data_IF_381114675406
#
_entry.id   IF_381114675406
#
_cell.length_a   1.000
_cell.length_b   1.000
_cell.length_c   1.000
_cell.angle_alpha   90.00
_cell.angle_beta   90.00
_cell.angle_gamma   90.00
#
_symmetry.space_group_name_H-M   'P 1'
#
loop_
_entity.id
_entity.type
_entity.pdbx_description
1 polymer ?
#
# COMPACT_ATOMS: atom_id res chain seq x y z
N UNK A 1 7.25 -18.68 3.57
CA UNK A 1 5.74 -17.61 3.02
C UNK A 1 5.83 -16.19 3.56
N UNK A 2 5.57 -15.46 2.81
CA UNK A 2 4.59 -14.24 3.18
C UNK A 2 3.84 -14.22 4.34
N UNK A 3 4.27 -13.32 5.32
CA UNK A 3 3.02 -13.80 6.66
C UNK A 3 1.83 -12.64 5.63
N UNK A 4 0.52 -12.47 5.86
CA UNK A 4 -0.70 -11.78 5.48
C UNK A 4 -0.66 -11.07 6.04
N UNK A 5 -0.54 -10.90 8.32
CA UNK A 5 -0.76 -9.94 8.34
C UNK A 5 0.24 -9.77 9.69
N UNK A 6 0.34 -8.45 9.90
CA UNK A 6 0.98 -8.25 11.43
C UNK A 6 1.18 -7.38 12.54
N UNK A 7 1.68 -8.13 13.97
CA UNK A 7 0.99 -7.08 15.02
C UNK A 7 1.46 -5.70 14.65
N UNK A 8 1.17 -4.51 15.88
CA UNK A 8 2.03 -3.36 15.78
C UNK A 8 3.31 -3.66 16.47
N UNK A 9 3.28 -4.32 17.26
CA UNK A 9 4.65 -4.55 18.02
C UNK A 9 5.54 -5.19 17.23
N UNK A 10 5.54 -6.56 15.59
CA UNK A 10 5.99 -7.18 14.99
C UNK A 10 6.50 -5.93 14.12
N UNK A 11 5.31 -4.72 13.54
CA UNK A 11 5.60 -3.63 12.53
C UNK A 11 6.72 -2.75 13.33
N UNK A 12 6.80 -2.45 14.50
CA UNK A 12 7.78 -1.56 14.91
C UNK A 12 9.27 -2.11 14.71
N UNK A 13 9.21 -3.60 15.33
CA UNK A 13 10.23 -3.81 15.38
C UNK A 13 11.23 -4.44 13.81
N UNK A 14 10.37 -4.37 12.74
CA UNK A 14 10.82 -4.95 11.30
C UNK A 14 11.01 -3.69 10.91
N UNK A 15 10.55 -3.12 10.69
CA UNK A 15 10.30 -1.52 10.04
C UNK A 15 11.25 -0.86 10.65
N UNK A 16 11.84 -0.60 12.29
CA UNK A 16 12.18 0.21 12.96
C UNK A 16 11.57 1.53 12.87
N UNK A 17 10.69 1.68 13.13
CA UNK A 17 9.97 2.64 13.70
C UNK A 17 9.44 3.18 14.46
N UNK A 18 8.88 4.54 14.97
CA UNK A 18 8.81 4.77 16.17
C UNK A 18 6.96 4.43 16.41
N UNK A 19 6.66 4.13 17.51
CA UNK A 19 4.94 3.77 17.60
C UNK A 19 4.02 5.02 17.34
N UNK A 20 4.98 6.44 17.63
CA UNK A 20 3.96 8.13 17.29
C UNK A 20 4.39 7.81 15.96
N UNK A 21 5.42 7.32 15.03
CA UNK A 21 5.34 7.80 13.64
C UNK A 21 4.11 6.84 13.07
N UNK A 22 3.73 5.76 13.63
CA UNK A 22 2.71 4.74 13.42
C UNK A 22 1.57 5.23 13.54
N UNK A 23 1.35 6.09 14.79
CA UNK A 23 -0.15 6.43 15.39
C UNK A 23 -0.16 7.68 14.28
N UNK A 24 0.66 8.32 13.96
CA UNK A 24 0.49 9.74 13.34
C UNK A 24 -0.13 9.41 11.61
N UNK A 25 0.53 8.85 11.17
CA UNK A 25 -0.04 7.83 9.46
C UNK A 25 -1.48 7.49 9.79
N UNK A 26 -2.13 6.57 10.89
CA UNK A 26 -3.42 5.91 10.91
C UNK A 26 -3.74 6.91 11.39
N UNK A 27 -3.82 8.21 12.01
CA UNK A 27 -4.48 9.74 12.32
C UNK A 27 -4.48 10.23 10.92
N UNK A 28 -4.08 10.56 9.78
CA UNK A 28 -4.00 10.77 8.77
C UNK A 28 -4.58 10.04 7.70
N UNK A 29 -5.17 8.82 7.91
CA UNK A 29 -5.43 7.63 7.29
C UNK A 29 -4.56 7.39 6.72
N UNK A 30 -3.50 7.65 6.20
CA UNK A 30 -2.18 7.20 5.50
C UNK A 30 -2.42 5.63 5.49
N UNK A 31 -2.58 5.08 6.37
CA UNK A 31 -2.57 3.23 6.92
C UNK A 31 -3.63 3.45 7.49
N UNK A 32 -4.29 2.07 7.18
CA UNK A 32 -5.22 1.39 8.54
C UNK A 32 -5.50 0.01 8.72
N UNK A 33 -5.16 0.37 10.03
CA UNK A 33 -5.44 -1.16 10.31
C UNK A 33 -5.97 -2.25 10.64
N UNK A 34 -6.09 -3.40 10.61
CA UNK A 34 -7.60 -3.52 10.93
C UNK A 34 -7.82 -4.20 12.50
N UNK A 35 -8.89 -4.63 12.88
CA UNK A 35 -8.80 -4.47 14.60
C UNK A 35 -10.11 -5.63 14.35
N UNK A 36 -9.32 -6.97 14.84
CA UNK A 36 -10.24 -8.05 15.34
C UNK A 36 -11.15 -8.09 16.42
N UNK A 37 -11.99 -8.82 16.47
CA UNK A 37 -13.00 -8.46 17.22
C UNK A 37 -12.70 -8.83 18.82
N UNK A 38 -12.08 -10.07 18.62
CA UNK A 38 -11.98 -11.17 19.83
C UNK A 38 -10.38 -10.76 20.28
N UNK A 39 -9.57 -9.40 19.88
CA UNK A 39 -8.33 -9.53 20.93
C UNK A 39 -8.60 -7.29 20.43
N UNK A 40 -7.92 -7.01 21.13
CA UNK A 40 -7.95 -5.21 21.34
C UNK A 40 -6.44 -4.94 20.31
N UNK A 41 -5.82 -5.51 19.80
CA UNK A 41 -4.38 -5.68 19.41
C UNK A 41 -5.22 -5.25 17.56
N UNK A 42 -4.39 -4.35 17.52
CA UNK A 42 -4.12 -4.10 15.89
C UNK A 42 -3.52 -4.78 14.78
N UNK A 43 -3.80 -5.16 13.45
CA UNK A 43 -2.91 -5.94 12.46
C UNK A 43 -3.09 -5.32 11.47
N UNK A 44 -1.72 -5.38 10.71
CA UNK A 44 -1.66 -4.76 9.54
C UNK A 44 -1.35 -5.70 8.20
N UNK A 45 -2.01 -5.43 7.49
CA UNK A 45 -2.33 -6.19 5.74
C UNK A 45 -1.18 -5.87 5.23
N UNK A 46 -0.95 -6.77 4.55
CA UNK A 46 0.45 -7.00 3.72
C UNK A 46 1.08 -5.56 3.06
N UNK A 47 -0.49 -4.84 2.13
CA UNK A 47 -0.55 -4.02 1.41
C UNK A 47 -0.31 -2.70 2.56
N UNK A 48 -0.58 -2.22 3.55
CA UNK A 48 -0.83 -1.25 4.31
C UNK A 48 1.13 -1.29 5.09
N UNK A 49 1.85 -2.05 4.82
CA UNK A 49 2.87 -2.41 5.30
C UNK A 49 4.09 -1.69 3.79
N UNK A 50 3.40 -2.08 2.75
CA UNK A 50 3.97 -1.23 2.35
C UNK A 50 4.18 0.32 1.65
N UNK A 51 3.00 0.60 2.21
CA UNK A 51 2.77 2.37 2.45
C UNK A 51 3.48 2.83 3.45
N UNK A 52 3.60 1.98 4.71
CA UNK A 52 4.38 2.64 5.61
C UNK A 52 5.95 2.14 4.93
N UNK A 53 6.36 1.45 4.66
CA UNK A 53 7.75 1.70 4.20
C UNK A 53 7.76 2.76 2.95
N UNK A 54 7.18 2.68 1.90
CA UNK A 54 7.57 4.24 1.15
C UNK A 54 7.43 5.67 2.46
N UNK A 55 6.28 5.66 3.13
CA UNK A 55 6.04 6.82 4.01
C UNK A 55 7.48 7.01 4.76
N UNK A 56 7.95 6.10 5.18
CA UNK A 56 9.16 5.52 5.79
C UNK A 56 10.15 6.58 5.38
N UNK A 57 10.74 5.73 3.73
CA UNK A 57 11.72 6.36 3.37
C UNK A 57 11.63 8.24 2.55
N UNK A 58 9.46 8.30 2.31
CA UNK A 58 10.10 10.13 2.20
C UNK A 58 9.75 10.47 3.12
N UNK A 59 9.78 10.27 4.54
CA UNK A 59 9.80 11.41 5.18
C UNK A 59 11.60 11.11 6.27
N UNK A 60 11.85 10.30 5.98
CA UNK A 60 13.40 10.33 6.72
C UNK A 60 14.28 9.97 6.27
N UNK A 61 14.35 9.90 4.65
CA UNK A 61 15.65 10.11 3.81
C UNK A 61 15.32 11.52 2.45
N UNK A 62 13.62 12.06 2.46
CA UNK A 62 13.38 12.59 1.20
C UNK A 62 13.05 13.97 1.85
N UNK A 63 12.87 13.73 3.64
CA UNK A 63 12.29 15.28 4.10
C UNK A 63 11.07 15.24 3.79
N UNK A 64 10.36 14.89 3.38
CA UNK A 64 8.74 15.40 3.03
C UNK A 64 7.85 14.66 4.18
N UNK A 65 6.85 16.41 4.02
CA UNK A 65 5.75 15.24 5.25
C UNK A 65 4.67 15.03 5.09
N UNK A 66 4.03 14.96 6.40
CA UNK A 66 2.87 13.92 5.92
C UNK A 66 1.81 14.33 4.61
N UNK A 67 1.04 15.62 4.40
CA UNK A 67 0.56 16.30 3.65
C UNK A 67 1.05 15.48 2.32
N UNK A 68 1.90 15.65 1.84
CA UNK A 68 3.43 15.16 0.58
C UNK A 68 3.05 13.83 0.59
N UNK A 69 3.10 12.75 1.60
CA UNK A 69 3.09 11.58 1.67
C UNK A 69 1.93 10.95 1.18
N UNK A 70 0.42 12.14 1.74
CA UNK A 70 -0.46 11.82 1.52
C UNK A 70 -0.81 11.50 -0.20
N UNK A 71 -0.36 12.57 -1.08
CA UNK A 71 -0.22 13.31 -1.89
C UNK A 71 0.46 12.12 -2.69
N UNK A 72 1.63 10.96 -2.60
CA UNK A 72 2.39 10.75 -3.18
C UNK A 72 1.68 9.38 -3.18
N UNK A 73 1.18 8.86 -1.92
CA UNK A 73 0.30 7.57 -1.71
C UNK A 73 -0.55 7.45 -2.93
N UNK A 74 -1.35 8.19 -3.26
CA UNK A 74 -2.88 8.93 -3.85
C UNK A 74 -2.33 8.59 -5.57
N UNK A 75 -1.46 9.24 -5.39
CA UNK A 75 -0.72 9.15 -7.15
C UNK A 75 -0.30 7.72 -7.46
N UNK A 76 0.29 7.21 -6.10
CA UNK A 76 0.94 5.92 -6.79
C UNK A 76 -0.38 4.67 -7.15
N UNK A 77 -1.40 4.75 -5.97
CA UNK A 77 -2.94 4.51 -5.99
C UNK A 77 -2.99 4.61 -7.84
N UNK A 78 -3.59 5.91 -8.13
CA UNK A 78 -3.69 5.57 -9.40
C UNK A 78 -3.04 5.31 -10.24
N UNK A 79 -1.35 5.34 -10.57
CA UNK A 79 -0.62 4.62 -11.47
C UNK A 79 -1.07 3.54 -11.65
N UNK A 80 -1.09 2.90 -10.07
CA UNK A 80 -1.34 1.53 -10.34
C UNK A 80 -2.86 1.11 -11.08
N UNK A 81 -3.80 1.96 -10.68
CA UNK A 81 -5.42 2.03 -11.75
C UNK A 81 -5.03 2.35 -13.26
N UNK A 82 -4.63 3.06 -13.46
CA UNK A 82 -3.98 3.20 -14.94
C UNK A 82 -3.21 2.22 -15.62
N UNK A 83 -2.09 1.24 -14.49
CA UNK A 83 -1.92 0.59 -15.46
C UNK A 83 -2.88 -0.86 -15.83
N UNK A 84 -3.30 -0.75 -15.02
CA UNK A 84 -4.19 -2.12 -15.08
C UNK A 84 -5.38 -1.96 -15.78
N UNK A 85 -5.85 -0.68 -16.01
CA UNK A 85 -6.94 0.06 -17.04
C UNK A 85 -6.07 -0.73 -18.44
N UNK A 86 -4.41 0.00 -18.64
CA UNK A 86 -3.86 -0.31 -19.39
C UNK A 86 -3.81 -1.91 -20.35
N UNK A 87 -3.35 -2.48 -18.93
CA UNK A 87 -2.94 -3.96 -19.03
C UNK A 87 -4.55 -4.68 -19.50
N UNK A 88 -5.89 -4.30 -19.25
CA UNK A 88 -6.96 -4.94 -19.52
C UNK A 88 -7.39 -4.63 -20.64
N UNK A 89 -7.11 -3.12 -21.73
CA UNK A 89 -6.89 -2.90 -22.78
C UNK A 89 -6.43 -3.94 -23.70
N UNK A 90 -5.26 -4.29 -23.26
CA UNK A 90 -4.17 -4.52 -24.38
C UNK A 90 -4.81 -6.40 -23.99
N UNK A 91 -4.90 -6.69 -23.18
CA UNK A 91 -5.70 -8.25 -22.95
C UNK A 91 -6.73 -7.79 -24.09
N UNK A 92 -7.68 -7.11 -24.41
CA UNK A 92 -8.76 -7.12 -24.82
C UNK A 92 -8.24 -7.31 -26.29
N UNK A 93 -7.48 -6.36 -27.12
CA UNK A 93 -6.98 -6.25 -28.25
C UNK A 93 -6.19 -7.30 -28.55
N UNK A 94 -5.13 -8.01 -27.76
CA UNK A 94 -5.01 -9.40 -28.17
C UNK A 94 -5.40 -10.17 -28.19
N UNK A 95 -7.07 -10.84 -27.45
CA UNK A 95 -8.12 -11.57 -27.91
C UNK A 95 -9.08 -11.67 -29.21
N UNK A 96 -9.05 -9.79 -29.31
CA UNK A 96 -9.84 -10.17 -30.59
C UNK A 96 -9.08 -9.86 -32.13
N UNK A 97 -7.30 -9.70 -31.60
CA UNK A 97 -6.60 -9.99 -32.84
C UNK A 97 -6.48 -11.45 -33.16
N UNK A 98 -6.42 -12.32 -32.34
CA UNK A 98 -6.57 -13.54 -32.53
C UNK A 98 -8.08 -14.73 -32.92
N UNK A 99 -8.75 -13.62 -32.50
CA UNK A 99 -10.51 -14.12 -33.18
C UNK A 99 -10.22 -13.49 -34.91
N UNK A 100 -9.73 -12.69 -35.31
CA UNK A 100 -9.28 -12.20 -36.55
C UNK A 100 -8.40 -13.39 -37.25
N UNK A 101 -7.69 -13.66 -36.54
CA UNK A 101 -6.54 -14.73 -37.21
C UNK A 101 -7.44 -15.69 -37.57
N UNK A 102 -8.07 -16.46 -36.66
CA UNK A 102 -8.35 -17.65 -36.41
C UNK A 102 -9.76 -17.65 -37.27
N UNK A 103 -9.98 -16.47 -38.01
CA UNK A 103 -11.36 -17.07 -38.94
C UNK A 103 -10.70 -17.23 -40.58
#
# INVERSE_FOLDING_TARGET
>A
MAREFWTTKEVIEFFEVDERFLLDLEEEELICPLCRDDTPDKIFPAEELEKLRLAKILVDEMGVNLPGVDIILRMRRMMFEMRNQFDDILEDLARNLQKRLDE
#
